data_IF_163447481710
#
_entry.id   IF_163447481710
#
_cell.length_a   1.000
_cell.length_b   1.000
_cell.length_c   1.000
_cell.angle_alpha   90.00
_cell.angle_beta   90.00
_cell.angle_gamma   90.00
#
_symmetry.space_group_name_H-M   'P 1'
#
loop_
_entity.id
_entity.type
_entity.pdbx_description
1 polymer ?
#
# COMPACT_ATOMS: atom_id res chain seq x y z
N UNK A 1 -29.21 -8.37 -18.49
CA UNK A 1 -29.65 -8.25 -17.39
C UNK A 1 -31.10 -8.40 -17.31
N UNK A 2 -31.76 -8.89 -16.43
CA UNK A 2 -33.23 -9.23 -15.80
C UNK A 2 -34.14 -8.07 -15.59
N UNK A 3 -34.98 -7.98 -16.21
CA UNK A 3 -35.94 -6.80 -15.74
C UNK A 3 -36.62 -7.25 -14.73
N UNK A 4 -37.19 -6.33 -13.89
CA UNK A 4 -37.25 -6.29 -12.01
C UNK A 4 -38.85 -6.51 -12.32
N UNK A 5 -39.52 -6.04 -13.08
CA UNK A 5 -41.01 -5.56 -13.35
C UNK A 5 -41.94 -7.04 -13.30
N UNK A 6 -42.66 -6.78 -12.57
CA UNK A 6 -43.71 -8.08 -12.29
C UNK A 6 -43.20 -9.12 -11.35
N UNK A 7 -42.03 -8.78 -11.18
CA UNK A 7 -41.44 -9.91 -10.04
C UNK A 7 -41.70 -10.03 -8.90
N UNK A 8 -41.80 -11.53 -8.41
CA UNK A 8 -42.33 -11.55 -6.83
C UNK A 8 -41.19 -12.86 -6.25
N UNK A 9 -41.04 -12.35 -5.07
CA UNK A 9 -40.29 -13.54 -4.51
C UNK A 9 -41.15 -14.27 -3.76
N UNK A 10 -40.67 -15.68 -3.93
CA UNK A 10 -41.50 -16.90 -2.70
C UNK A 10 -40.24 -17.97 -2.19
N UNK A 11 -41.02 -18.38 -0.58
CA UNK A 11 -40.07 -19.18 -0.46
C UNK A 11 -39.36 -21.03 -0.92
N UNK A 12 -39.08 -21.59 -1.21
CA UNK A 12 -38.70 -22.51 -1.65
C UNK A 12 -38.92 -23.66 -0.34
N UNK A 13 -39.63 -24.41 -0.67
CA UNK A 13 -39.46 -26.03 0.36
C UNK A 13 -38.18 -26.48 0.09
N UNK A 14 -37.65 -26.67 1.88
CA UNK A 14 -36.13 -27.57 1.35
C UNK A 14 -36.43 -29.02 1.42
N UNK A 15 -35.72 -29.18 0.19
CA UNK A 15 -35.88 -30.62 -0.10
C UNK A 15 -34.93 -31.33 0.83
N UNK A 16 -35.85 -32.83 1.07
CA UNK A 16 -35.22 -33.82 1.51
C UNK A 16 -33.97 -33.89 1.91
N UNK A 17 -33.07 -33.28 3.56
CA UNK A 17 -31.52 -33.52 3.14
C UNK A 17 -30.78 -32.16 2.59
N UNK A 18 -31.69 -31.36 2.18
CA UNK A 18 -30.73 -29.90 1.66
C UNK A 18 -30.56 -29.30 3.30
N UNK A 19 -29.14 -29.04 2.67
CA UNK A 19 -28.58 -28.24 3.50
C UNK A 19 -28.73 -26.94 3.11
N UNK A 20 -28.88 -26.16 1.79
CA UNK A 20 -28.72 -25.18 1.53
C UNK A 20 -30.48 -24.16 1.92
N UNK A 21 -29.88 -22.89 2.08
CA UNK A 21 -31.02 -21.72 2.14
C UNK A 21 -31.66 -21.38 0.60
N UNK A 22 -32.98 -21.61 -0.13
CA UNK A 22 -33.26 -21.63 -1.22
C UNK A 22 -34.38 -20.56 -1.34
N UNK A 23 -34.26 -19.87 -2.08
CA UNK A 23 -35.40 -18.59 -2.35
C UNK A 23 -35.34 -18.98 -3.39
N UNK A 24 -37.09 -18.22 -4.39
CA UNK A 24 -37.28 -18.35 -5.76
C UNK A 24 -37.84 -16.82 -6.11
N UNK A 25 -37.68 -16.64 -7.42
CA UNK A 25 -38.34 -15.41 -8.11
C UNK A 25 -38.80 -15.80 -9.20
N UNK A 26 -40.15 -15.50 -9.25
CA UNK A 26 -41.09 -15.67 -10.77
C UNK A 26 -41.75 -14.43 -11.20
N UNK A 27 -42.32 -14.65 -12.31
CA UNK A 27 -42.69 -13.57 -12.98
C UNK A 27 -44.30 -13.92 -12.57
N UNK A 28 -45.12 -12.52 -12.22
CA UNK A 28 -46.50 -12.71 -11.79
C UNK A 28 -47.55 -13.21 -12.91
N UNK A 29 -47.20 -12.61 -14.13
CA UNK A 29 -48.20 -12.89 -15.52
C UNK A 29 -47.80 -14.19 -15.88
N UNK A 30 -46.61 -15.22 -15.37
CA UNK A 30 -46.70 -16.26 -15.91
C UNK A 30 -45.08 -16.35 -16.66
N UNK A 31 -44.94 -15.45 -17.45
CA UNK A 31 -43.58 -15.30 -18.18
C UNK A 31 -42.64 -15.78 -17.83
N UNK A 32 -41.62 -16.27 -18.57
CA UNK A 32 -40.57 -17.18 -18.22
C UNK A 32 -39.82 -15.82 -17.84
N UNK A 33 -39.17 -16.41 -16.74
CA UNK A 33 -38.41 -15.13 -16.23
C UNK A 33 -36.79 -14.70 -16.50
N UNK A 34 -36.36 -16.45 -16.77
CA UNK A 34 -34.95 -16.32 -17.52
C UNK A 34 -34.73 -17.52 -18.91
N UNK A 35 -34.47 -17.58 -19.72
CA UNK A 35 -34.85 -18.81 -20.99
C UNK A 35 -35.96 -18.65 -21.26
N UNK A 36 -36.29 -20.07 -20.80
CA UNK A 36 -37.49 -21.18 -20.83
C UNK A 36 -37.66 -21.20 -18.93
N UNK A 37 -37.17 -20.97 -18.04
CA UNK A 37 -37.45 -21.12 -16.64
C UNK A 37 -38.40 -20.06 -16.24
N UNK A 38 -39.32 -20.73 -15.69
CA UNK A 38 -40.87 -20.01 -15.76
C UNK A 38 -40.56 -18.94 -13.74
N UNK A 39 -39.25 -19.80 -13.23
CA UNK A 39 -38.71 -19.61 -12.15
C UNK A 39 -37.66 -19.69 -11.70
N UNK A 40 -36.72 -18.91 -11.21
CA UNK A 40 -35.45 -19.17 -10.43
C UNK A 40 -35.08 -19.16 -9.27
N UNK A 41 -34.34 -20.06 -9.06
CA UNK A 41 -34.22 -20.68 -7.47
C UNK A 41 -32.85 -20.30 -7.05
N UNK A 42 -32.47 -19.63 -5.88
CA UNK A 42 -30.96 -18.82 -6.00
C UNK A 42 -31.17 -19.24 -4.20
N UNK A 43 -29.98 -20.46 -4.40
CA UNK A 43 -29.03 -20.33 -2.91
C UNK A 43 -28.11 -20.20 -2.52
N UNK A 44 -28.31 -19.75 -1.21
CA UNK A 44 -27.21 -19.30 -0.53
C UNK A 44 -26.91 -20.17 0.78
N UNK A 45 -25.46 -19.88 1.08
CA UNK A 45 -25.05 -20.64 2.08
C UNK A 45 -25.05 -20.55 3.84
N UNK A 46 -25.81 -19.39 3.76
CA UNK A 46 -26.35 -19.21 5.02
C UNK A 46 -27.83 -18.84 5.40
N UNK A 47 -28.68 -18.51 6.20
CA UNK A 47 -29.67 -17.80 5.87
C UNK A 47 -29.80 -16.32 6.40
N UNK A 48 -28.47 -15.41 6.77
CA UNK A 48 -28.44 -14.25 6.57
C UNK A 48 -28.54 -13.77 5.39
N UNK A 49 -27.67 -14.36 4.24
CA UNK A 49 -27.34 -14.04 3.14
C UNK A 49 -28.62 -14.31 1.94
N UNK A 50 -29.44 -15.19 2.74
CA UNK A 50 -30.80 -15.14 2.09
C UNK A 50 -31.57 -13.55 2.34
N UNK A 51 -31.75 -13.12 3.57
CA UNK A 51 -32.22 -12.37 4.17
C UNK A 51 -31.65 -10.90 4.05
N UNK A 52 -30.18 -10.60 3.63
CA UNK A 52 -29.25 -9.41 2.86
C UNK A 52 -29.95 -9.88 1.25
N UNK A 53 -29.81 -10.67 0.94
CA UNK A 53 -30.67 -10.94 -0.69
C UNK A 53 -32.12 -10.82 -0.42
N UNK A 54 -33.09 -11.05 -0.21
CA UNK A 54 -34.51 -10.24 -0.07
C UNK A 54 -34.51 -9.18 0.19
N UNK A 55 -33.84 -8.82 1.24
CA UNK A 55 -33.60 -7.05 1.71
C UNK A 55 -33.42 -6.18 0.21
N UNK A 56 -32.42 -6.51 -0.32
CA UNK A 56 -32.09 -6.02 -1.97
C UNK A 56 -32.69 -5.96 -2.71
N UNK A 57 -33.35 -7.46 -2.87
CA UNK A 57 -34.54 -7.27 -3.63
C UNK A 57 -35.97 -6.52 -3.71
N UNK A 58 -36.39 -6.40 -1.72
CA UNK A 58 -37.34 -5.77 -1.99
C UNK A 58 -36.74 -3.85 -1.94
N UNK A 59 -35.74 -3.42 -1.86
CA UNK A 59 -35.12 -2.27 -2.26
C UNK A 59 -35.21 -2.03 -3.50
N UNK A 60 -34.87 -2.71 -4.57
CA UNK A 60 -35.46 -2.97 -5.75
C UNK A 60 -36.73 -2.89 -6.43
N UNK A 61 -37.51 -2.78 -5.36
CA UNK A 61 -39.26 -2.66 -5.54
C UNK A 61 -39.81 -4.59 -6.01
N UNK A 62 -38.95 -5.43 -5.37
CA UNK A 62 -39.44 -6.90 -5.90
C UNK A 62 -39.78 -7.64 -4.89
N UNK A 63 -41.48 -7.49 -4.41
CA UNK A 63 -41.78 -7.94 -3.04
C UNK A 63 -41.91 -9.74 -2.84
N UNK A 64 -42.29 -10.31 -1.48
CA UNK A 64 -42.32 -11.09 -1.17
C UNK A 64 -44.09 -11.07 -1.68
N UNK A 65 -43.97 -12.41 -1.72
CA UNK A 65 -45.44 -13.10 -2.40
C UNK A 65 -46.53 -12.93 -0.86
N UNK A 66 -47.18 -12.29 -0.92
CA UNK A 66 -48.37 -12.33 0.40
C UNK A 66 -48.69 -13.74 0.05
N UNK A 67 -48.55 -14.81 1.58
CA UNK A 67 -49.16 -15.56 1.86
C UNK A 67 -50.82 -15.46 2.13
N UNK A 68 -51.13 -15.96 1.31
CA UNK A 68 -52.97 -16.08 1.47
C UNK A 68 -53.18 -17.50 2.48
N UNK A 69 -52.51 -16.43 3.94
CA UNK A 69 -53.17 -17.76 5.39
C UNK A 69 -53.52 -16.60 6.20
N UNK A 70 -54.81 -16.25 6.09
CA UNK A 70 -55.30 -15.34 7.30
C UNK A 70 -55.17 -15.96 8.92
N UNK A 71 -54.14 -14.99 9.07
CA UNK A 71 -53.73 -14.80 10.25
C UNK A 71 -53.24 -13.32 10.74
N UNK A 72 -54.75 -13.09 11.52
CA UNK A 72 -54.77 -11.82 12.34
C UNK A 72 -53.76 -11.99 13.57
N UNK A 73 -52.56 -11.81 13.69
CA UNK A 73 -51.49 -11.40 14.66
C UNK A 73 -50.49 -10.34 14.06
N UNK A 74 -51.46 -9.01 14.40
CA UNK A 74 -50.70 -7.62 14.06
C UNK A 74 -49.47 -7.85 14.85
N UNK A 75 -48.36 -8.07 14.39
CA UNK A 75 -46.85 -7.87 15.20
C UNK A 75 -46.91 -6.06 15.34
N UNK A 76 -46.72 -5.42 15.79
CA UNK A 76 -46.60 -4.30 16.39
C UNK A 76 -45.53 -3.29 14.94
N UNK A 77 -46.27 -2.72 14.75
CA UNK A 77 -45.93 -1.96 13.30
C UNK A 77 -44.51 -0.96 13.92
N UNK A 78 -44.44 -0.77 15.37
CA UNK A 78 -43.96 0.34 15.58
C UNK A 78 -42.14 0.22 16.21
N UNK A 79 -41.75 0.20 15.78
CA UNK A 79 -40.06 -0.45 16.00
C UNK A 79 -39.06 -0.73 14.80
N UNK A 80 -39.69 -0.49 13.57
CA UNK A 80 -38.64 -0.01 12.29
C UNK A 80 -39.31 0.65 11.07
N UNK A 81 -40.47 1.82 11.73
CA UNK A 81 -40.28 2.82 11.24
C UNK A 81 -38.79 4.01 10.99
N UNK A 82 -38.08 3.53 10.08
CA UNK A 82 -36.83 4.87 10.00
C UNK A 82 -37.95 5.33 8.54
N UNK A 83 -37.71 6.40 9.00
CA UNK A 83 -38.38 7.50 8.10
C UNK A 83 -37.33 7.38 6.72
N UNK A 84 -37.78 6.63 5.67
CA UNK A 84 -37.20 6.45 4.44
C UNK A 84 -36.59 8.00 4.40
N UNK A 85 -37.23 9.13 4.23
CA UNK A 85 -36.51 10.69 4.00
C UNK A 85 -35.48 10.75 5.25
N UNK A 86 -35.28 10.45 6.46
CA UNK A 86 -34.45 10.70 7.29
C UNK A 86 -33.06 10.14 6.82
N UNK A 87 -33.20 8.57 6.28
CA UNK A 87 -32.01 7.72 6.11
C UNK A 87 -31.57 8.32 4.47
N UNK A 88 -32.41 9.07 4.17
CA UNK A 88 -31.72 10.05 2.62
C UNK A 88 -31.13 11.38 3.25
N UNK A 89 -31.10 11.87 4.38
CA UNK A 89 -31.43 12.68 4.77
C UNK A 89 -29.86 13.11 5.35
N UNK A 90 -29.47 11.58 6.35
CA UNK A 90 -28.52 11.16 7.15
C UNK A 90 -27.28 10.95 5.90
N UNK A 91 -27.94 9.99 4.77
CA UNK A 91 -26.64 9.74 3.52
C UNK A 91 -26.32 10.45 3.24
N UNK A 92 -27.11 11.82 2.96
CA UNK A 92 -26.61 13.17 2.42
C UNK A 92 -25.72 13.82 3.44
N UNK A 93 -26.00 13.93 4.40
CA UNK A 93 -24.77 14.74 5.22
C UNK A 93 -23.89 13.96 5.46
N UNK A 94 -23.80 12.67 5.32
CA UNK A 94 -22.80 11.48 5.50
C UNK A 94 -21.57 11.90 4.41
N UNK A 95 -22.17 11.84 3.13
CA UNK A 95 -21.22 11.91 1.70
C UNK A 95 -20.63 13.83 1.94
N UNK A 96 -21.66 15.00 2.86
CA UNK A 96 -21.22 16.19 2.43
C UNK A 96 -20.09 16.12 3.54
N UNK A 97 -19.81 15.30 4.60
CA UNK A 97 -19.11 15.59 5.45
C UNK A 97 -17.57 14.53 5.23
N UNK A 98 -18.07 13.79 4.46
CA UNK A 98 -16.47 13.21 3.87
C UNK A 98 -16.04 13.55 2.73
N UNK A 99 -16.38 14.48 2.22
CA UNK A 99 -15.98 15.57 1.01
C UNK A 99 -15.15 16.82 1.98
N UNK A 100 -16.01 17.07 2.77
CA UNK A 100 -15.43 18.01 3.57
C UNK A 100 -13.75 17.70 4.17
N UNK A 101 -14.31 16.27 5.13
CA UNK A 101 -12.97 16.24 5.79
C UNK A 101 -11.70 16.11 4.60
N UNK A 102 -12.19 15.33 3.40
CA UNK A 102 -11.32 14.78 2.34
C UNK A 102 -10.80 16.29 2.16
N UNK A 103 -11.13 17.35 1.89
CA UNK A 103 -10.67 18.93 1.32
C UNK A 103 -9.67 19.11 3.06
N UNK A 104 -10.18 19.13 3.98
CA UNK A 104 -9.47 19.37 4.77
C UNK A 104 -8.18 18.73 5.13
N UNK A 105 -8.04 17.38 4.89
CA UNK A 105 -7.09 16.38 4.73
C UNK A 105 -5.89 16.44 4.21
N UNK A 106 -6.46 17.29 2.34
CA UNK A 106 -5.90 18.02 1.34
C UNK A 106 -4.82 18.77 2.14
N UNK A 107 -5.69 19.93 2.69
CA UNK A 107 -5.37 21.20 3.10
C UNK A 107 -4.20 20.95 3.97
N UNK A 108 -4.18 20.15 5.26
CA UNK A 108 -3.26 19.39 6.35
C UNK A 108 -2.29 19.47 5.65
N UNK A 109 -2.31 18.22 5.07
CA UNK A 109 -0.96 17.29 4.23
C UNK A 109 -0.05 18.73 3.03
N UNK A 110 -0.67 19.44 2.75
CA UNK A 110 -0.38 20.12 2.00
C UNK A 110 0.15 21.54 2.84
N UNK A 111 -0.07 22.14 3.57
CA UNK A 111 -0.18 23.15 4.62
C UNK A 111 1.15 23.03 5.64
N UNK A 112 0.99 21.77 6.38
CA UNK A 112 1.62 21.39 7.25
C UNK A 112 3.31 21.48 7.26
N UNK A 113 3.71 20.41 6.02
CA UNK A 113 5.25 20.49 5.77
C UNK A 113 5.33 22.12 5.08
N UNK A 114 4.81 22.90 4.52
CA UNK A 114 5.23 24.23 4.36
C UNK A 114 5.71 25.40 5.84
N UNK A 115 4.46 24.87 6.51
CA UNK A 115 4.84 25.89 7.69
C UNK A 115 5.56 25.31 8.40
N UNK A 116 6.42 24.22 8.45
CA UNK A 116 7.19 23.20 9.49
C UNK A 116 8.81 23.71 8.60
N UNK A 117 9.11 23.80 7.03
CA UNK A 117 9.81 24.19 6.14
C UNK A 117 10.05 25.68 6.72
N UNK A 118 9.15 26.37 6.16
CA UNK A 118 9.31 28.34 6.62
C UNK A 118 9.50 28.21 8.23
N UNK A 119 9.16 27.72 9.47
CA UNK A 119 9.47 28.03 10.77
C UNK A 119 10.62 27.61 11.21
N UNK A 120 10.39 26.42 10.77
CA UNK A 120 11.48 25.82 11.92
C UNK A 120 13.11 25.86 10.93
N UNK A 121 12.55 25.08 9.34
CA UNK A 121 13.72 24.93 8.53
C UNK A 121 14.77 26.19 8.55
N UNK A 122 14.11 26.93 7.58
CA UNK A 122 14.31 28.08 6.93
C UNK A 122 14.73 29.43 7.76
N UNK A 123 13.56 29.08 9.04
CA UNK A 123 14.25 30.29 9.86
C UNK A 123 15.59 30.10 11.12
N UNK A 124 15.32 28.75 11.33
CA UNK A 124 17.19 28.34 12.27
C UNK A 124 17.85 28.69 11.08
N UNK A 125 18.22 28.40 9.51
CA UNK A 125 19.14 28.99 8.45
C UNK A 125 19.25 30.28 8.91
N UNK A 126 18.58 30.77 8.90
CA UNK A 126 18.48 32.56 8.80
C UNK A 126 18.91 32.95 9.56
N UNK A 127 18.30 32.34 11.19
CA UNK A 127 19.29 32.41 12.89
C UNK A 127 20.78 32.25 12.60
N UNK A 128 20.86 30.94 12.30
CA UNK A 128 22.73 30.55 12.21
C UNK A 128 23.32 31.72 11.24
N UNK A 129 22.96 32.00 10.34
CA UNK A 129 23.80 32.86 9.36
C UNK A 129 23.75 34.83 10.09
N UNK A 130 22.75 34.93 10.82
CA UNK A 130 22.63 36.19 11.34
C UNK A 130 23.18 36.43 12.74
N UNK A 131 23.58 35.02 13.69
CA UNK A 131 23.72 35.12 14.81
C UNK A 131 25.07 35.22 15.36
N UNK A 132 25.80 34.20 14.27
CA UNK A 132 26.92 33.90 14.86
C UNK A 132 28.27 34.61 13.88
N UNK A 133 29.51 35.36 14.51
CA UNK A 133 30.71 35.13 13.42
C UNK A 133 31.13 34.32 13.33
N UNK A 134 30.92 33.79 11.65
CA UNK A 134 30.62 32.41 10.26
C UNK A 134 31.93 31.55 11.08
N UNK A 135 32.81 32.62 11.11
CA UNK A 135 34.33 31.84 11.55
C UNK A 135 34.32 31.27 12.72
N UNK A 136 33.69 31.19 13.49
CA UNK A 136 33.76 30.34 14.85
C UNK A 136 33.05 29.91 14.60
N UNK A 137 31.79 29.93 13.99
CA UNK A 137 30.50 28.19 13.47
C UNK A 137 31.14 27.59 12.61
N UNK A 138 32.41 27.60 11.81
CA UNK A 138 32.95 27.03 10.28
C UNK A 138 34.34 26.73 11.16
N UNK A 139 34.96 27.34 12.77
CA UNK A 139 36.38 26.35 12.54
C UNK A 139 36.31 24.68 12.56
N UNK A 140 36.93 24.24 12.48
CA UNK A 140 37.57 22.78 11.99
C UNK A 140 37.86 22.32 13.45
N UNK A 141 37.14 21.03 13.75
CA UNK A 141 37.70 20.35 15.11
C UNK A 141 38.77 19.96 15.02
N UNK A 142 39.83 19.86 15.90
CA UNK A 142 41.27 19.44 16.52
C UNK A 142 41.24 17.91 15.51
N UNK A 143 40.27 16.75 16.10
CA UNK A 143 40.67 15.55 15.52
C UNK A 143 40.32 15.67 13.60
N UNK A 144 39.51 16.56 13.09
CA UNK A 144 39.25 16.58 12.28
C UNK A 144 40.57 16.80 11.16
N UNK A 145 41.42 18.70 11.61
CA UNK A 145 42.21 18.89 11.20
C UNK A 145 43.57 18.06 11.19
N UNK A 146 43.96 17.05 12.43
CA UNK A 146 44.83 16.13 12.58
C UNK A 146 44.54 15.53 11.70
N UNK A 147 43.41 14.42 11.26
CA UNK A 147 42.64 13.51 11.01
C UNK A 147 43.63 14.13 9.01
N UNK A 148 43.21 15.30 8.55
CA UNK A 148 43.92 15.95 7.13
C UNK A 148 45.38 16.53 7.28
N UNK A 149 46.14 16.00 8.12
CA UNK A 149 47.10 16.18 8.22
C UNK A 149 47.93 15.24 8.17
N UNK A 150 47.29 14.45 8.85
CA UNK A 150 47.80 13.05 8.86
C UNK A 150 47.53 12.40 7.38
N UNK A 151 46.28 12.77 6.50
CA UNK A 151 45.89 11.92 5.20
C UNK A 151 46.91 12.74 4.56
N UNK A 152 47.34 14.14 4.37
CA UNK A 152 47.93 14.76 3.47
C UNK A 152 49.40 14.28 4.10
N UNK A 153 49.97 14.11 4.86
CA UNK A 153 51.77 13.30 5.04
C UNK A 153 51.71 11.91 4.28
N UNK A 154 50.65 11.50 5.17
CA UNK A 154 50.35 9.73 4.13
C UNK A 154 50.67 9.98 2.48
N UNK A 155 49.56 11.06 1.73
CA UNK A 155 49.88 11.27 0.45
C UNK A 155 51.20 12.03 -0.21
N UNK A 156 51.80 12.44 0.84
CA UNK A 156 52.97 13.09 0.20
C UNK A 156 53.95 11.70 0.42
N UNK A 157 53.99 10.96 1.19
CA UNK A 157 55.03 9.73 1.54
C UNK A 157 54.73 8.66 0.54
N UNK A 158 53.25 8.40 -0.07
CA UNK A 158 52.74 7.73 -0.96
C UNK A 158 53.70 8.38 -2.61
N UNK A 159 53.28 9.25 -2.61
CA UNK A 159 53.92 9.80 -3.77
C UNK A 159 55.51 9.71 -4.08
N UNK A 160 56.40 9.77 -2.69
CA UNK A 160 57.35 10.12 -2.88
C UNK A 160 58.08 8.62 -2.92
N UNK A 161 57.43 7.04 -2.69
CA UNK A 161 57.43 5.97 -2.95
C UNK A 161 57.50 5.73 -4.13
N UNK A 162 56.32 5.94 -4.77
CA UNK A 162 55.96 5.91 -6.35
C UNK A 162 56.96 6.78 -7.02
N UNK A 163 57.79 7.58 -6.77
CA UNK A 163 58.64 8.41 -7.32
C UNK A 163 59.78 7.60 -7.16
N UNK A 164 60.36 6.74 -5.96
CA UNK A 164 61.55 5.98 -5.77
C UNK A 164 61.31 4.62 -7.05
N UNK A 165 60.34 3.90 -6.63
CA UNK A 165 59.47 2.91 -7.51
C UNK A 165 60.11 3.44 -9.31
N UNK A 166 59.56 4.28 -9.45
CA UNK A 166 59.71 4.93 -10.88
C UNK A 166 61.14 4.80 -10.99
N UNK A 167 61.92 5.94 -10.26
CA UNK A 167 63.72 5.60 -10.65
C UNK A 167 64.00 4.39 -10.91
N UNK A 168 64.23 3.25 -9.58
CA UNK A 168 64.50 1.95 -9.33
C UNK A 168 64.17 1.82 -10.85
N UNK A 169 63.42 1.49 -11.47
CA UNK A 169 63.07 1.04 -12.39
C UNK A 169 63.48 1.21 -14.20
N UNK A 170 63.90 2.71 -13.64
CA UNK A 170 64.89 3.27 -15.30
C UNK A 170 65.99 3.52 -14.82
N UNK A 171 66.67 3.22 -13.61
CA UNK A 171 67.92 3.00 -13.12
C UNK A 171 68.76 2.22 -13.10
N UNK A 172 68.28 0.83 -12.67
CA UNK A 172 68.75 -0.30 -12.40
C UNK A 172 68.78 -1.48 -13.72
N UNK A 173 70.14 -2.01 -13.59
CA UNK A 173 69.97 -2.53 -15.60
C UNK A 173 69.91 -4.44 -14.62
N UNK A 174 69.76 -4.76 -15.19
CA UNK A 174 69.34 -6.37 -14.73
C UNK A 174 70.91 -7.30 -14.86
N UNK A 175 71.66 -7.61 -14.38
CA UNK A 175 73.30 -8.50 -14.48
C UNK A 175 72.46 -9.83 -14.95
N UNK A 176 72.81 -10.71 -16.28
CA UNK A 176 72.02 -11.68 -16.47
C UNK A 176 72.72 -12.84 -15.45
N UNK A 177 72.84 -13.61 -14.64
CA UNK A 177 73.78 -14.79 -13.66
C UNK A 177 74.42 -14.79 -14.54
N UNK A 178 76.08 -15.13 -13.92
CA UNK A 178 77.06 -15.77 -14.92
C UNK A 178 76.91 -16.92 -15.06
N UNK A 179 77.74 -17.47 -16.66
CA UNK A 179 77.62 -19.20 -16.78
C UNK A 179 77.88 -20.05 -15.43
N UNK A 180 77.37 -21.01 -15.85
CA UNK A 180 77.81 -22.14 -14.51
C UNK A 180 79.30 -22.54 -14.74
N UNK A 181 80.10 -22.35 -14.10
CA UNK A 181 81.47 -22.97 -13.94
C UNK A 181 81.38 -24.45 -14.66
N UNK A 182 82.24 -24.60 -15.36
CA UNK A 182 82.41 -25.89 -16.15
C UNK A 182 83.41 -26.91 -15.17
N UNK A 183 82.73 -27.89 -14.62
CA UNK A 183 83.16 -28.51 -13.27
C UNK A 183 84.33 -29.77 -14.58
N UNK A 184 84.84 -29.29 -15.36
CA UNK A 184 85.34 -30.24 -16.23
C UNK A 184 87.07 -30.57 -16.03
N UNK A 185 87.23 -30.14 -14.05
CA UNK A 185 88.44 -30.76 -13.59
C UNK A 185 87.92 -31.70 -12.58
N UNK A 186 86.82 -31.96 -12.39
CA UNK A 186 86.23 -33.13 -11.44
C UNK A 186 86.91 -33.93 -12.18
N UNK A 187 87.61 -34.43 -11.95
CA UNK A 187 87.95 -36.01 -12.52
C UNK A 187 87.16 -36.74 -11.56
N UNK A 188 85.56 -37.69 -12.00
CA UNK A 188 85.10 -38.99 -11.46
C UNK A 188 86.04 -39.76 -11.56
N UNK A 189 86.45 -40.13 -9.81
CA UNK A 189 87.47 -40.87 -9.50
C UNK A 189 86.07 -41.98 -9.31
N UNK A 190 86.14 -43.35 -10.07
CA UNK A 190 85.86 -44.57 -9.81
C UNK A 190 86.52 -45.36 -9.05
#
# INVERSE_FOLDING_TARGET
MLPLDNLKLRDVEKGFMSAKHVFAIFNTEQRNVYKDLRQIELACDSQEDVDSWKASFLRAGVYPEKDQVDNEEAAPADTFSMDPQLERQVETIRNLVDSYIGIINKSIRDLMPKTIMHIMINSLLAYLYSVGNQTSLMEESADQAQRRDEMLRMYQALKEALNIIGDISTTTISTPVPPPVADGWVQDSR
#
